data_IF_926195725692
#
_entry.id   IF_926195725692
#
_cell.length_a   1.000
_cell.length_b   1.000
_cell.length_c   1.000
_cell.angle_alpha   90.00
_cell.angle_beta   90.00
_cell.angle_gamma   90.00
#
_symmetry.space_group_name_H-M   'P 1'
#
loop_
_entity.id
_entity.type
_entity.pdbx_description
1 polymer ?
#
# COMPACT_ATOMS: atom_id res chain seq x y z
N UNK A 1 3.91 47.68 -48.38
CA UNK A 1 2.74 46.69 -47.63
C UNK A 1 3.13 45.56 -48.07
N UNK A 2 2.44 45.32 -48.89
CA UNK A 2 2.27 43.39 -49.52
C UNK A 2 3.64 43.03 -49.41
N UNK A 3 4.92 43.34 -49.62
CA UNK A 3 6.23 42.85 -49.33
C UNK A 3 5.81 42.40 -47.72
N UNK A 4 5.60 42.71 -46.44
CA UNK A 4 5.54 42.76 -45.00
C UNK A 4 4.33 41.63 -45.08
N UNK A 5 3.35 41.86 -45.70
CA UNK A 5 1.85 40.85 -45.48
C UNK A 5 2.29 39.40 -45.97
N UNK A 6 2.92 39.39 -47.43
CA UNK A 6 2.96 37.80 -48.06
C UNK A 6 4.88 37.26 -47.34
N UNK A 7 5.26 38.15 -46.00
CA UNK A 7 6.47 37.59 -45.26
C UNK A 7 7.39 37.13 -46.70
N UNK A 8 7.61 38.25 -47.51
CA UNK A 8 8.24 37.88 -48.62
C UNK A 8 9.93 37.68 -48.10
N UNK A 9 10.37 38.61 -46.96
CA UNK A 9 11.68 38.84 -47.06
C UNK A 9 12.49 37.92 -46.55
N UNK A 10 11.57 36.77 -45.73
CA UNK A 10 11.67 35.06 -44.73
C UNK A 10 11.49 34.14 -45.90
N UNK A 11 10.32 34.37 -46.81
CA UNK A 11 10.05 33.45 -47.63
C UNK A 11 10.67 33.50 -49.54
N UNK A 12 11.35 34.22 -49.39
CA UNK A 12 11.84 34.45 -50.64
C UNK A 12 12.62 35.72 -50.98
N UNK A 13 13.88 35.51 -50.14
CA UNK A 13 14.62 36.88 -49.42
C UNK A 13 15.24 36.96 -50.95
N UNK A 14 15.84 36.12 -52.02
CA UNK A 14 16.17 36.60 -53.82
C UNK A 14 15.60 37.56 -54.15
N UNK A 15 13.94 37.38 -54.13
CA UNK A 15 12.92 38.18 -55.10
C UNK A 15 12.76 39.29 -54.05
N UNK A 16 12.70 39.57 -52.72
CA UNK A 16 12.66 40.46 -52.31
C UNK A 16 13.77 41.78 -52.09
N UNK A 17 15.06 41.67 -52.66
CA UNK A 17 16.06 42.53 -53.50
C UNK A 17 15.80 42.77 -54.80
N UNK A 18 15.19 42.01 -55.49
CA UNK A 18 15.11 42.07 -56.89
C UNK A 18 13.62 43.81 -57.01
N UNK A 19 12.68 43.21 -56.28
CA UNK A 19 11.48 43.90 -56.14
C UNK A 19 11.95 45.46 -55.53
N UNK A 20 13.05 45.20 -54.25
CA UNK A 20 13.20 46.51 -53.57
C UNK A 20 13.82 47.46 -55.05
N UNK A 21 14.60 46.99 -55.59
CA UNK A 21 15.71 47.84 -56.75
C UNK A 21 14.80 47.79 -57.81
N UNK A 22 13.87 47.32 -58.13
CA UNK A 22 12.37 47.96 -59.64
C UNK A 22 11.89 49.09 -59.15
N UNK A 23 11.79 49.79 -57.83
CA UNK A 23 11.16 50.70 -58.16
C UNK A 23 11.89 52.35 -58.31
N UNK A 24 13.16 51.95 -58.28
CA UNK A 24 14.33 52.76 -58.73
C UNK A 24 14.28 53.47 -60.46
N UNK A 25 14.65 52.70 -61.14
CA UNK A 25 14.81 52.34 -62.38
C UNK A 25 12.73 53.20 -62.63
N UNK A 26 11.93 52.50 -62.34
CA UNK A 26 10.35 52.54 -62.32
C UNK A 26 9.73 54.12 -62.12
N UNK A 27 10.64 54.49 -60.82
CA UNK A 27 10.37 55.97 -60.69
C UNK A 27 11.08 57.02 -61.75
N UNK A 28 12.69 56.88 -62.03
CA UNK A 28 13.09 57.74 -62.56
C UNK A 28 12.46 57.71 -64.85
N UNK A 29 11.89 56.42 -64.82
CA UNK A 29 11.05 56.53 -65.99
C UNK A 29 9.98 56.98 -66.04
N UNK A 30 8.84 57.06 -65.10
CA UNK A 30 8.21 57.79 -64.27
C UNK A 30 8.38 59.57 -64.36
N UNK A 31 9.44 59.79 -63.57
CA UNK A 31 9.96 61.14 -63.68
C UNK A 31 10.38 61.60 -64.95
N UNK A 32 11.10 61.26 -66.19
CA UNK A 32 11.26 61.49 -67.12
C UNK A 32 10.77 61.36 -68.34
N UNK A 33 9.24 60.77 -68.14
CA UNK A 33 7.66 61.02 -68.90
C UNK A 33 7.41 62.80 -68.14
N UNK A 34 7.38 62.75 -66.73
CA UNK A 34 6.63 63.75 -66.27
C UNK A 34 7.45 65.29 -66.58
N UNK A 35 8.67 64.77 -66.46
CA UNK A 35 9.73 66.40 -67.13
C UNK A 35 9.37 66.74 -68.83
N UNK A 36 9.47 65.31 -69.47
CA UNK A 36 9.61 65.52 -70.90
C UNK A 36 8.38 64.51 -71.76
N UNK A 37 8.00 64.29 -71.51
CA UNK A 37 6.34 63.88 -71.90
C UNK A 37 5.75 64.55 -73.37
N UNK A 38 5.14 66.15 -73.18
CA UNK A 38 4.37 66.75 -73.42
C UNK A 38 5.48 67.04 -74.65
N UNK A 39 6.83 67.44 -74.64
CA UNK A 39 7.64 67.22 -75.52
C UNK A 39 7.95 66.50 -76.70
N UNK A 40 7.46 64.84 -76.36
CA UNK A 40 7.92 63.39 -77.02
C UNK A 40 6.17 63.16 -77.92
N UNK A 41 5.30 64.12 -77.40
CA UNK A 41 3.71 63.50 -77.76
C UNK A 41 3.24 62.19 -77.73
N UNK A 42 3.89 61.60 -76.65
CA UNK A 42 3.66 59.87 -75.81
C UNK A 42 2.30 60.61 -75.30
N UNK A 43 1.44 59.47 -75.57
CA UNK A 43 0.31 59.64 -74.86
C UNK A 43 0.41 59.17 -73.19
N UNK A 44 0.12 60.09 -72.33
CA UNK A 44 0.24 59.63 -70.90
C UNK A 44 -0.28 58.36 -70.38
N UNK A 45 -1.89 58.60 -70.60
CA UNK A 45 -2.76 57.39 -69.91
C UNK A 45 -2.12 56.32 -70.52
N UNK A 46 -1.53 56.01 -71.36
CA UNK A 46 -0.84 54.52 -72.04
C UNK A 46 0.66 54.31 -71.61
N UNK A 47 1.36 55.34 -70.81
CA UNK A 47 2.23 55.01 -69.98
C UNK A 47 1.70 54.55 -68.89
N UNK A 48 0.96 55.24 -68.08
CA UNK A 48 0.52 54.95 -66.67
C UNK A 48 -0.30 53.52 -66.62
N UNK A 49 -0.90 53.14 -68.01
CA UNK A 49 -1.34 51.62 -67.90
C UNK A 49 -0.82 50.41 -67.85
N UNK A 50 0.72 51.09 -68.82
CA UNK A 50 1.69 50.12 -68.86
C UNK A 50 1.88 49.98 -67.65
N UNK A 51 2.69 51.22 -66.98
CA UNK A 51 3.54 50.80 -65.81
C UNK A 51 2.59 50.20 -64.88
N UNK A 52 1.21 50.41 -64.43
CA UNK A 52 0.86 49.69 -64.01
C UNK A 52 0.24 48.25 -64.25
N UNK A 53 0.25 47.52 -65.54
CA UNK A 53 0.65 46.50 -66.15
C UNK A 53 1.46 45.81 -65.60
N UNK A 54 3.32 46.14 -65.46
CA UNK A 54 4.10 45.81 -64.96
C UNK A 54 4.32 45.44 -63.74
N UNK A 55 3.66 46.40 -62.86
CA UNK A 55 4.00 46.65 -61.44
C UNK A 55 2.34 44.99 -61.16
N UNK A 56 1.65 44.97 -61.61
CA UNK A 56 0.28 43.74 -61.44
C UNK A 56 1.31 42.73 -61.90
N UNK A 57 1.97 42.03 -63.29
CA UNK A 57 2.65 40.98 -63.64
C UNK A 57 3.65 40.66 -62.66
N UNK A 58 4.62 41.69 -62.01
CA UNK A 58 5.08 41.05 -61.01
C UNK A 58 4.59 40.75 -60.00
N UNK A 59 3.56 41.22 -59.33
CA UNK A 59 2.79 40.87 -58.37
C UNK A 59 2.29 39.61 -58.08
N UNK A 60 1.91 39.26 -59.26
CA UNK A 60 1.24 37.84 -60.12
C UNK A 60 3.03 36.36 -60.22
N UNK A 61 3.90 36.91 -60.07
CA UNK A 61 4.92 36.74 -60.62
C UNK A 61 5.29 36.23 -58.77
N UNK A 62 5.40 36.83 -57.86
CA UNK A 62 5.79 36.89 -56.43
C UNK A 62 4.72 36.13 -55.68
N UNK A 63 3.27 36.08 -56.30
CA UNK A 63 1.92 35.25 -55.77
C UNK A 63 2.31 33.63 -56.12
N UNK A 64 2.63 33.72 -57.72
CA UNK A 64 2.63 32.20 -58.32
C UNK A 64 3.89 31.53 -57.22
N UNK A 65 5.34 31.94 -57.36
CA UNK A 65 5.84 31.41 -56.12
C UNK A 65 5.17 31.48 -54.86
N UNK A 66 4.70 31.81 -54.39
CA UNK A 66 4.08 31.72 -53.13
C UNK A 66 3.15 30.83 -53.09
N UNK A 67 3.01 30.14 -54.31
CA UNK A 67 1.42 29.12 -54.54
C UNK A 67 1.17 28.37 -53.18
N UNK A 68 2.06 27.63 -52.50
CA UNK A 68 2.09 27.36 -51.19
C UNK A 68 1.46 27.61 -50.36
N UNK A 69 1.53 29.09 -50.30
CA UNK A 69 0.76 30.04 -49.04
C UNK A 69 -0.57 30.31 -49.29
N UNK A 70 -1.49 30.08 -48.55
CA UNK A 70 -2.69 29.91 -48.38
C UNK A 70 -3.53 31.68 -48.83
N UNK A 71 -2.67 32.57 -47.91
CA UNK A 71 -2.56 34.25 -48.11
C UNK A 71 -2.47 34.98 -49.19
N UNK A 72 -1.59 33.95 -49.93
CA UNK A 72 -0.72 34.19 -51.65
C UNK A 72 -1.59 34.44 -52.41
N UNK A 73 -2.41 32.78 -52.08
CA UNK A 73 -3.42 32.45 -53.38
C UNK A 73 -4.67 33.46 -53.54
N UNK A 74 -5.25 33.73 -52.05
CA UNK A 74 -6.26 34.80 -52.05
C UNK A 74 -5.68 36.52 -52.71
N UNK A 75 -4.20 36.86 -52.51
CA UNK A 75 -4.40 37.67 -53.33
C UNK A 75 -3.56 37.68 -54.54
N UNK A 76 -3.66 36.69 -55.14
CA UNK A 76 -3.43 36.45 -56.63
C UNK A 76 -4.82 36.63 -56.98
N UNK A 77 -6.40 36.45 -56.79
CA UNK A 77 -7.33 36.01 -57.35
C UNK A 77 -8.02 37.13 -56.65
N UNK A 78 -7.75 38.36 -55.43
CA UNK A 78 -7.91 39.69 -55.96
C UNK A 78 -7.15 40.72 -57.17
N UNK A 79 -5.91 40.56 -57.47
CA UNK A 79 -5.16 40.83 -58.68
C UNK A 79 -5.81 40.48 -60.07
N UNK A 80 -6.21 39.21 -60.19
CA UNK A 80 -6.26 38.50 -61.16
C UNK A 80 -7.78 39.63 -62.39
N UNK A 81 -8.70 39.86 -61.14
CA UNK A 81 -9.40 40.76 -62.35
C UNK A 81 -9.41 41.92 -62.61
N UNK A 82 -8.33 42.59 -61.75
CA UNK A 82 -7.96 44.15 -61.79
C UNK A 82 -6.96 43.81 -62.96
N UNK A 83 -5.98 43.09 -62.77
CA UNK A 83 -5.03 43.07 -64.26
C UNK A 83 -6.28 42.89 -65.70
N UNK A 84 -6.82 41.70 -65.34
CA UNK A 84 -7.87 41.41 -66.87
C UNK A 84 -8.59 42.82 -67.25
N UNK A 85 -9.33 43.69 -66.62
CA UNK A 85 -10.11 44.81 -66.72
C UNK A 85 -9.22 45.85 -67.07
N UNK A 86 -8.08 46.20 -66.61
CA UNK A 86 -6.91 47.20 -67.39
C UNK A 86 -6.06 46.87 -68.16
N UNK A 87 -5.76 45.41 -68.54
CA UNK A 87 -5.63 44.74 -70.08
C UNK A 87 -6.52 45.41 -70.84
N UNK A 88 -7.72 44.58 -70.77
CA UNK A 88 -8.86 44.75 -71.36
C UNK A 88 -9.16 46.48 -71.78
N UNK A 89 -9.37 47.30 -71.11
CA UNK A 89 -8.81 48.99 -71.28
C UNK A 89 -8.22 49.13 -72.08
N UNK A 90 -7.12 48.97 -72.22
CA UNK A 90 -6.19 49.41 -73.25
C UNK A 90 -5.77 48.94 -74.31
N UNK A 91 -6.06 48.12 -74.32
CA UNK A 91 -7.04 46.87 -75.68
C UNK A 91 -7.53 47.61 -76.44
N UNK A 92 -8.92 47.98 -75.68
CA UNK A 92 -9.79 48.56 -76.71
C UNK A 92 -9.83 50.14 -76.69
N UNK A 93 -9.23 50.72 -75.97
CA UNK A 93 -8.33 52.45 -75.99
C UNK A 93 -7.84 52.11 -76.97
N UNK A 94 -6.94 51.44 -77.93
CA UNK A 94 -6.30 51.29 -79.03
C UNK A 94 -6.80 50.87 -79.91
N UNK A 95 -7.87 49.98 -80.17
CA UNK A 95 -8.46 49.82 -81.14
C UNK A 95 -9.62 50.14 -81.35
N UNK A 96 -10.51 51.36 -80.50
CA UNK A 96 -11.57 51.68 -80.52
C UNK A 96 -11.42 53.18 -79.86
N UNK A 97 -11.10 53.71 -80.42
CA UNK A 97 -10.73 54.94 -79.50
C UNK A 97 -12.22 55.90 -79.34
N UNK A 98 -12.65 56.28 -80.40
CA UNK A 98 -14.69 56.44 -80.71
C UNK A 98 -15.37 55.92 -79.40
N UNK A 99 -15.57 54.50 -79.64
CA UNK A 99 -16.11 53.60 -78.62
C UNK A 99 -15.92 53.30 -77.51
N UNK A 100 -14.36 53.93 -77.03
CA UNK A 100 -14.04 54.04 -75.31
C UNK A 100 -14.73 55.01 -74.82
N UNK A 101 -14.40 56.51 -75.62
CA UNK A 101 -14.49 57.28 -74.74
C UNK A 101 -16.21 57.55 -74.51
N UNK A 102 -17.12 56.83 -75.80
CA UNK A 102 -18.68 56.77 -75.24
C UNK A 102 -18.88 56.02 -73.68
N UNK A 103 -17.77 54.43 -73.56
CA UNK A 103 -18.35 53.99 -72.84
C UNK A 103 -17.41 54.28 -71.49
N UNK A 104 -16.41 54.89 -71.32
CA UNK A 104 -16.03 55.67 -70.35
C UNK A 104 -16.17 55.18 -68.96
N UNK A 105 -17.57 55.54 -68.64
CA UNK A 105 -17.89 55.52 -67.39
C UNK A 105 -18.32 53.87 -67.05
N UNK A 106 -18.72 53.11 -67.71
CA UNK A 106 -18.94 51.76 -67.73
C UNK A 106 -17.88 51.23 -66.93
N UNK A 107 -16.39 51.21 -67.84
CA UNK A 107 -15.16 50.76 -67.29
C UNK A 107 -15.16 51.38 -66.07
N UNK A 108 -15.19 52.73 -65.84
CA UNK A 108 -14.57 53.25 -64.12
C UNK A 108 -15.99 52.66 -63.16
N UNK A 109 -17.00 52.26 -63.81
CA UNK A 109 -18.16 51.34 -62.79
C UNK A 109 -17.56 50.31 -62.64
N UNK A 110 -16.67 49.02 -63.04
CA UNK A 110 -16.49 47.95 -63.40
C UNK A 110 -15.06 48.16 -62.13
N UNK A 111 -13.96 49.25 -62.66
CA UNK A 111 -13.13 48.99 -61.88
C UNK A 111 -13.14 49.90 -60.19
N UNK A 112 -14.02 50.32 -60.27
CA UNK A 112 -14.58 50.67 -58.80
C UNK A 112 -14.96 49.32 -58.18
N UNK A 113 -15.99 48.13 -58.68
CA UNK A 113 -16.66 47.06 -58.64
C UNK A 113 -15.20 46.39 -57.75
N UNK A 114 -14.24 46.32 -59.11
CA UNK A 114 -12.83 45.33 -58.99
C UNK A 114 -11.98 45.41 -57.23
N UNK A 115 -12.19 47.35 -57.20
CA UNK A 115 -11.70 47.62 -55.82
C UNK A 115 -11.86 47.05 -54.98
N UNK A 116 -13.17 47.30 -55.04
CA UNK A 116 -14.10 46.77 -53.62
C UNK A 116 -13.66 45.41 -53.69
N UNK A 117 -13.87 44.49 -54.42
CA UNK A 117 -13.56 43.16 -54.48
C UNK A 117 -12.16 42.81 -54.18
N UNK A 118 -10.96 43.60 -54.47
CA UNK A 118 -9.92 43.33 -53.91
C UNK A 118 -9.49 43.50 -52.66
N UNK A 119 -10.39 44.69 -52.10
CA UNK A 119 -10.66 44.78 -50.61
C UNK A 119 -11.05 43.94 -49.56
N UNK A 120 -12.01 43.04 -50.16
CA UNK A 120 -12.72 42.07 -49.64
C UNK A 120 -11.80 40.90 -49.44
N UNK A 121 -10.99 40.32 -50.43
CA UNK A 121 -9.99 39.58 -50.70
C UNK A 121 -8.93 39.73 -49.78
N UNK A 122 -8.29 40.96 -49.70
CA UNK A 122 -7.19 41.17 -48.68
C UNK A 122 -7.70 41.07 -47.44
N UNK A 123 -8.93 41.57 -46.88
CA UNK A 123 -9.36 41.14 -45.74
C UNK A 123 -9.40 39.90 -45.29
N UNK A 124 -9.79 38.95 -46.13
CA UNK A 124 -9.71 36.97 -46.17
C UNK A 124 -8.76 36.81 -46.29
N UNK A 125 -7.56 37.33 -46.91
CA UNK A 125 -6.13 37.04 -46.64
C UNK A 125 -5.43 37.23 -45.03
N UNK A 126 -6.09 38.44 -44.55
CA UNK A 126 -5.47 38.58 -43.36
C UNK A 126 -5.80 38.13 -42.48
N UNK A 127 -7.65 37.58 -42.04
CA UNK A 127 -7.57 36.83 -41.59
C UNK A 127 -7.44 35.43 -41.61
N UNK A 128 -7.30 34.61 -42.57
CA UNK A 128 -6.43 33.52 -42.58
C UNK A 128 -4.97 33.60 -42.06
N UNK A 129 -4.47 34.73 -42.34
CA UNK A 129 -2.45 34.78 -41.67
C UNK A 129 -3.26 34.59 -40.12
N UNK A 130 -4.12 35.48 -40.06
CA UNK A 130 -4.30 35.71 -38.05
C UNK A 130 -4.56 34.29 -37.56
N UNK A 131 -5.49 33.39 -38.28
CA UNK A 131 -6.24 32.05 -38.09
C UNK A 131 -4.44 30.94 -37.76
N UNK A 132 -4.00 31.35 -39.14
CA UNK A 132 -2.45 30.29 -38.70
C UNK A 132 -1.48 30.09 -37.88
N UNK A 133 -1.83 31.67 -37.49
CA UNK A 133 -0.74 32.10 -36.48
C UNK A 133 -0.90 32.05 -35.23
N UNK A 134 -2.62 32.03 -35.06
CA UNK A 134 -3.36 31.23 -33.59
C UNK A 134 -3.25 29.89 -33.61
N UNK A 135 -3.41 29.10 -34.57
CA UNK A 135 -3.09 27.71 -34.62
C UNK A 135 -1.86 27.34 -34.24
N UNK A 136 -0.67 27.80 -34.76
CA UNK A 136 0.87 27.31 -34.98
C UNK A 136 0.81 28.06 -32.91
N UNK A 137 0.33 28.75 -32.31
CA UNK A 137 0.63 29.29 -31.06
C UNK A 137 -0.18 28.11 -30.34
N UNK A 138 -1.20 27.74 -30.94
CA UNK A 138 -2.39 26.85 -29.93
C UNK A 138 -1.67 25.29 -29.70
N UNK A 139 -0.66 25.16 -30.97
CA UNK A 139 -0.04 23.60 -31.15
C UNK A 139 1.47 24.07 -29.69
N UNK A 140 2.05 24.94 -30.29
CA UNK A 140 3.55 24.94 -29.30
C UNK A 140 2.88 25.10 -27.40
N UNK A 141 1.77 25.59 -27.49
CA UNK A 141 0.94 25.57 -25.99
C UNK A 141 0.66 24.33 -25.58
N UNK A 142 0.49 23.65 -26.80
CA UNK A 142 -0.24 22.41 -26.34
C UNK A 142 1.39 21.46 -26.21
N UNK A 143 1.71 21.62 -27.11
CA UNK A 143 3.44 20.72 -26.74
C UNK A 143 4.07 21.04 -25.94
N UNK A 144 3.98 22.52 -25.45
CA UNK A 144 4.46 22.51 -24.10
C UNK A 144 3.91 22.27 -22.85
N UNK A 145 2.34 22.02 -23.05
CA UNK A 145 1.74 21.56 -21.78
C UNK A 145 1.70 20.01 -21.57
N UNK A 146 1.98 18.86 -23.07
CA UNK A 146 2.39 18.01 -22.72
C UNK A 146 3.85 17.86 -22.31
N UNK A 147 4.88 18.66 -22.44
CA UNK A 147 6.10 18.04 -22.11
C UNK A 147 6.22 18.18 -20.62
N UNK A 148 5.46 19.32 -20.03
CA UNK A 148 5.68 19.81 -18.50
C UNK A 148 4.74 18.40 -17.90
N UNK A 149 3.44 17.65 -18.63
CA UNK A 149 2.70 16.34 -18.22
C UNK A 149 3.73 15.18 -17.89
N UNK A 150 4.39 15.26 -18.99
CA UNK A 150 5.64 14.17 -19.46
C UNK A 150 6.67 14.25 -18.35
N UNK A 151 7.19 15.55 -17.93
CA UNK A 151 7.90 15.98 -17.07
C UNK A 151 7.76 15.61 -15.36
N UNK A 152 6.67 15.63 -15.30
CA UNK A 152 5.77 15.86 -13.98
C UNK A 152 5.49 14.64 -13.67
N UNK A 153 4.72 13.72 -14.66
CA UNK A 153 4.72 12.28 -14.26
C UNK A 153 5.91 11.17 -13.67
N UNK A 154 7.23 11.59 -14.97
CA UNK A 154 8.49 11.12 -14.53
C UNK A 154 9.06 11.36 -13.03
N UNK A 155 8.55 12.15 -12.58
CA UNK A 155 9.19 13.02 -11.34
C UNK A 155 8.54 12.47 -9.78
N UNK A 156 6.88 12.20 -10.17
CA UNK A 156 5.67 11.10 -9.75
C UNK A 156 6.13 9.77 -9.12
N UNK A 157 6.98 9.14 -10.70
CA UNK A 157 7.20 7.89 -10.57
C UNK A 157 8.00 7.22 -9.83
N UNK A 158 9.31 8.56 -10.16
CA UNK A 158 10.44 8.64 -9.19
C UNK A 158 9.94 8.47 -7.37
N UNK A 159 9.45 9.48 -7.60
CA UNK A 159 8.96 9.86 -5.69
C UNK A 159 8.27 8.51 -5.39
N UNK A 160 6.91 7.99 -6.19
CA UNK A 160 6.32 6.65 -6.09
C UNK A 160 7.21 5.37 -5.41
N UNK A 161 8.56 5.08 -6.65
CA UNK A 161 9.21 4.49 -6.52
C UNK A 161 9.94 4.22 -4.85
N UNK A 162 10.66 5.67 -4.71
CA UNK A 162 11.24 5.93 -3.89
C UNK A 162 10.78 5.60 -2.35
N UNK A 163 9.26 6.51 -2.40
CA UNK A 163 8.13 6.10 -0.81
C UNK A 163 7.92 4.56 -0.94
N UNK A 164 7.97 3.93 -2.39
CA UNK A 164 7.61 2.62 -2.22
C UNK A 164 8.62 1.75 -1.18
N UNK A 165 9.87 2.05 -1.90
CA UNK A 165 11.24 0.95 -1.53
C UNK A 165 11.01 1.88 0.15
N UNK A 166 11.49 3.05 0.51
CA UNK A 166 11.09 3.19 1.78
C UNK A 166 10.69 2.84 3.25
N UNK A 167 9.09 2.55 2.18
CA UNK A 167 7.67 1.94 3.10
C UNK A 167 8.02 0.42 3.26
N UNK A 168 8.81 -0.36 2.12
CA UNK A 168 9.04 -1.82 2.22
C UNK A 168 10.24 -1.92 3.64
N UNK A 169 11.48 -1.19 3.49
CA UNK A 169 12.52 -0.82 3.93
C UNK A 169 11.51 -0.72 5.52
N UNK A 170 10.78 -0.33 6.49
CA UNK A 170 10.30 0.36 7.32
C UNK A 170 9.26 -0.94 7.14
N UNK A 171 8.66 -1.31 6.98
CA UNK A 171 7.68 -2.65 6.84
C UNK A 171 8.56 -3.85 7.64
N UNK A 172 9.75 -4.38 7.10
CA UNK A 172 11.15 -5.55 6.99
C UNK A 172 11.69 -4.68 8.68
N UNK A 173 12.00 -3.31 8.89
CA UNK A 173 12.54 -3.57 9.87
C UNK A 173 11.77 -3.59 11.39
N UNK A 174 10.42 -3.11 11.14
CA UNK A 174 9.75 -3.21 11.97
C UNK A 174 8.98 -4.67 12.28
N UNK A 175 9.22 -5.26 11.27
CA UNK A 175 8.68 -6.72 11.30
C UNK A 175 9.76 -7.70 12.30
N UNK A 176 10.92 -7.23 11.25
CA UNK A 176 11.94 -8.03 12.26
C UNK A 176 12.33 -7.52 14.30
N UNK A 177 11.88 -6.17 14.48
CA UNK A 177 11.55 -5.43 15.43
C UNK A 177 10.55 -6.87 16.46
N UNK A 178 9.56 -7.14 15.89
CA UNK A 178 8.32 -7.71 16.85
C UNK A 178 8.97 -9.03 16.84
N UNK A 179 9.52 -9.52 15.74
CA UNK A 179 9.74 -10.98 16.14
C UNK A 179 11.01 -11.34 17.26
N UNK A 180 11.74 -10.39 16.95
CA UNK A 180 13.10 -9.94 18.17
C UNK A 180 12.15 -10.11 19.75
N UNK A 181 11.05 -8.86 19.56
CA UNK A 181 10.66 -8.72 21.04
C UNK A 181 9.89 -9.69 21.19
N UNK A 182 9.19 -10.53 20.82
CA UNK A 182 8.67 -12.07 20.58
C UNK A 182 9.42 -13.05 21.59
N UNK A 183 9.98 -12.95 20.94
CA UNK A 183 11.77 -13.70 21.46
C UNK A 183 12.07 -13.55 22.50
N UNK A 184 12.16 -12.49 22.65
CA UNK A 184 12.90 -11.60 23.88
C UNK A 184 11.88 -11.87 25.27
N UNK A 185 10.39 -11.45 24.91
CA UNK A 185 9.17 -12.11 25.91
C UNK A 185 9.07 -13.43 26.33
N UNK A 186 9.42 -14.17 25.19
CA UNK A 186 9.37 -15.66 25.27
C UNK A 186 10.76 -15.71 26.46
N UNK A 187 11.84 -15.73 26.54
CA UNK A 187 12.66 -16.35 27.53
C UNK A 187 12.56 -15.39 28.53
N UNK A 188 11.66 -14.18 28.93
CA UNK A 188 11.91 -13.48 29.92
C UNK A 188 10.67 -14.19 30.49
N UNK A 189 9.55 -14.70 30.22
CA UNK A 189 9.02 -15.35 30.85
C UNK A 189 9.49 -17.21 31.48
N UNK A 190 10.36 -17.60 30.63
CA UNK A 190 11.28 -18.79 30.73
C UNK A 190 12.26 -18.49 31.53
N UNK A 191 12.73 -17.07 32.07
CA UNK A 191 13.58 -16.70 33.12
C UNK A 191 12.94 -16.41 33.84
N UNK A 192 12.04 -16.14 34.15
CA UNK A 192 10.84 -15.56 35.38
C UNK A 192 10.45 -17.17 36.23
N UNK A 193 9.95 -17.67 35.25
CA UNK A 193 9.49 -19.60 35.64
C UNK A 193 10.41 -19.84 36.06
N UNK A 194 11.75 -20.05 35.76
CA UNK A 194 13.01 -20.55 36.19
C UNK A 194 13.40 -20.03 37.49
N UNK A 195 13.24 -18.82 37.48
CA UNK A 195 13.85 -17.68 38.76
C UNK A 195 12.52 -18.13 39.98
N UNK A 196 11.64 -17.95 39.80
CA UNK A 196 10.41 -18.37 40.70
C UNK A 196 10.31 -19.94 41.01
N UNK A 197 10.76 -21.04 39.86
CA UNK A 197 11.21 -22.33 40.62
C UNK A 197 12.57 -22.01 41.40
N UNK A 198 12.97 -21.57 41.46
CA UNK A 198 14.54 -21.49 42.02
C UNK A 198 14.23 -20.97 43.49
N UNK A 199 13.30 -19.77 43.54
CA UNK A 199 13.13 -19.15 45.19
C UNK A 199 11.96 -20.52 45.82
N UNK A 200 11.00 -21.39 45.08
CA UNK A 200 10.68 -22.18 45.22
C UNK A 200 10.95 -23.21 45.95
N UNK A 201 12.05 -23.59 44.69
CA UNK A 201 13.07 -24.68 45.30
C UNK A 201 14.02 -25.12 47.00
N UNK A 202 13.98 -23.83 47.02
CA UNK A 202 14.65 -23.43 48.65
C UNK A 202 13.82 -23.77 49.70
N UNK A 203 12.80 -23.01 49.64
CA UNK A 203 11.26 -23.19 50.32
C UNK A 203 10.87 -25.00 50.04
N UNK A 204 11.10 -25.48 48.93
CA UNK A 204 10.48 -26.81 48.44
C UNK A 204 11.45 -27.58 49.27
N UNK A 205 12.46 -27.52 49.04
CA UNK A 205 13.53 -28.58 49.99
C UNK A 205 13.32 -28.56 51.53
N UNK A 206 13.53 -27.35 52.25
CA UNK A 206 13.01 -27.48 53.56
C UNK A 206 11.31 -28.47 53.92
N UNK A 207 10.38 -27.82 52.98
CA UNK A 207 8.76 -28.39 52.96
C UNK A 207 8.68 -30.00 53.15
N UNK A 208 9.84 -30.27 52.10
CA UNK A 208 9.78 -32.04 51.63
C UNK A 208 10.82 -32.93 52.84
N UNK A 209 11.85 -31.98 53.29
CA UNK A 209 12.76 -32.63 54.54
C UNK A 209 11.74 -32.48 55.90
N UNK A 210 10.84 -31.77 56.12
CA UNK A 210 9.86 -31.67 57.53
C UNK A 210 9.16 -32.75 57.22
N UNK A 211 8.40 -33.52 56.49
CA UNK A 211 7.71 -35.04 56.45
C UNK A 211 8.85 -36.02 56.46
N UNK A 212 10.31 -35.85 55.48
CA UNK A 212 10.72 -37.11 56.13
C UNK A 212 11.46 -37.29 57.27
N UNK A 213 12.22 -36.23 57.64
CA UNK A 213 12.52 -36.70 59.35
C UNK A 213 11.20 -36.94 59.97
N UNK A 214 10.31 -36.92 59.89
CA UNK A 214 9.34 -37.80 60.70
C UNK A 214 8.81 -38.86 60.29
N UNK A 215 9.11 -39.05 59.07
CA UNK A 215 9.30 -40.66 58.75
C UNK A 215 10.39 -41.08 59.12
N UNK A 216 11.82 -40.78 59.61
CA UNK A 216 12.77 -41.02 59.76
C UNK A 216 12.58 -41.60 61.11
N UNK A 217 12.25 -40.57 62.10
CA UNK A 217 11.49 -40.69 63.56
C UNK A 217 10.85 -41.52 64.02
N UNK A 218 9.87 -42.08 62.79
CA UNK A 218 9.20 -42.81 63.23
C UNK A 218 9.59 -44.24 62.95
N UNK A 219 9.99 -44.40 62.12
CA UNK A 219 10.87 -45.77 61.35
C UNK A 219 11.52 -46.17 62.83
N UNK A 220 12.59 -44.76 63.52
CA UNK A 220 13.58 -45.29 64.26
C UNK A 220 12.62 -45.89 65.39
N UNK A 221 11.51 -45.40 65.83
CA UNK A 221 11.20 -45.66 67.08
C UNK A 221 10.29 -46.88 66.72
N UNK A 222 9.28 -47.14 65.80
CA UNK A 222 9.14 -48.36 65.46
C UNK A 222 10.05 -49.24 65.56
N UNK A 223 11.54 -48.98 65.23
CA UNK A 223 12.45 -50.25 65.55
C UNK A 223 12.98 -50.87 66.56
N UNK A 224 12.76 -49.72 67.71
CA UNK A 224 13.02 -49.55 68.90
C UNK A 224 11.93 -50.15 69.38
N UNK A 225 10.68 -49.93 69.27
CA UNK A 225 9.19 -51.01 69.87
C UNK A 225 9.44 -52.37 69.44
N UNK A 226 9.76 -52.70 68.38
CA UNK A 226 9.62 -53.75 67.27
C UNK A 226 10.71 -54.43 68.50
N UNK A 227 12.02 -54.17 68.79
CA UNK A 227 13.02 -54.75 69.77
C UNK A 227 12.38 -54.88 70.86
N UNK A 228 11.62 -54.48 71.74
CA UNK A 228 10.84 -54.52 72.84
C UNK A 228 10.00 -55.17 72.74
N UNK A 229 8.98 -55.65 71.40
CA UNK A 229 8.14 -56.30 72.04
C UNK A 229 8.31 -57.75 71.40
N UNK A 230 9.59 -57.82 70.67
CA UNK A 230 10.25 -59.23 70.49
C UNK A 230 11.31 -59.56 72.07
N UNK A 231 11.91 -58.79 72.64
CA UNK A 231 12.72 -59.42 73.86
C UNK A 231 11.15 -59.83 75.06
N UNK A 232 9.90 -58.96 74.79
CA UNK A 232 8.55 -59.44 75.76
C UNK A 232 7.94 -60.66 75.20
N UNK A 233 8.06 -60.95 73.99
CA UNK A 233 7.77 -62.25 73.53
C UNK A 233 8.13 -63.21 73.63
N UNK A 234 9.65 -63.16 74.44
CA UNK A 234 10.71 -63.99 74.33
C UNK A 234 10.89 -64.38 76.44
N UNK A 235 10.18 -63.55 76.84
CA UNK A 235 10.16 -63.79 78.04
C UNK A 235 9.47 -65.08 78.70
N UNK A 236 9.57 -65.88 79.78
CA UNK A 236 9.05 -67.15 80.27
C UNK A 236 7.58 -66.93 80.87
N UNK A 237 7.22 -65.52 81.47
CA UNK A 237 6.25 -65.01 81.57
C UNK A 237 5.96 -63.65 81.13
N UNK A 238 5.06 -63.82 79.83
CA UNK A 238 4.60 -62.54 78.56
C UNK A 238 3.74 -61.26 80.14
N UNK A 239 3.58 -60.16 79.83
CA UNK A 239 2.84 -59.36 79.51
C UNK A 239 2.22 -58.73 78.74
N UNK A 240 0.94 -59.37 78.54
CA UNK A 240 -0.02 -59.11 77.36
C UNK A 240 -0.45 -58.30 77.28
N UNK A 241 -0.89 -57.23 78.33
CA UNK A 241 -0.95 -55.68 78.48
C UNK A 241 0.09 -55.01 77.43
N UNK A 242 1.19 -55.22 78.10
CA UNK A 242 2.27 -54.49 77.21
C UNK A 242 2.78 -54.68 76.22
N UNK A 243 2.78 -56.12 75.69
CA UNK A 243 2.44 -56.41 73.86
C UNK A 243 1.20 -55.78 73.14
N UNK A 244 0.21 -55.70 73.74
CA UNK A 244 -0.93 -54.94 73.33
C UNK A 244 -0.85 -53.58 73.03
N UNK A 245 0.46 -52.80 74.15
CA UNK A 245 0.46 -51.12 73.82
C UNK A 245 1.33 -51.29 72.80
N UNK A 246 2.75 -51.70 72.83
CA UNK A 246 3.48 -51.81 71.92
C UNK A 246 3.37 -51.88 70.59
N UNK A 247 2.72 -53.43 70.20
CA UNK A 247 1.82 -53.37 68.90
C UNK A 247 0.79 -51.87 68.60
N UNK A 248 0.26 -51.21 69.13
CA UNK A 248 -0.86 -50.75 69.13
C UNK A 248 -0.09 -48.94 68.60
N UNK A 249 1.25 -48.97 69.56
CA UNK A 249 2.22 -47.57 68.99
C UNK A 249 2.83 -47.86 67.91
N UNK A 250 3.46 -49.19 67.39
CA UNK A 250 3.73 -49.62 65.99
C UNK A 250 2.65 -49.57 65.10
N UNK A 251 1.69 -49.77 65.04
CA UNK A 251 0.41 -49.54 64.14
C UNK A 251 0.21 -48.05 64.59
N UNK A 252 0.35 -46.95 65.11
CA UNK A 252 0.78 -45.57 65.22
C UNK A 252 1.28 -44.86 64.52
N UNK A 253 2.47 -45.38 64.55
CA UNK A 253 3.79 -45.25 63.93
C UNK A 253 3.88 -45.05 62.35
N UNK A 254 3.41 -46.68 61.96
CA UNK A 254 2.97 -46.93 60.42
C UNK A 254 2.19 -45.89 59.94
N UNK A 255 1.22 -45.66 60.71
CA UNK A 255 0.01 -44.95 60.05
C UNK A 255 0.71 -43.16 59.48
N UNK A 256 1.69 -42.77 60.85
CA UNK A 256 2.25 -41.75 60.56
C UNK A 256 3.36 -41.69 59.57
N UNK A 257 4.25 -42.63 59.64
CA UNK A 257 5.48 -42.64 58.64
C UNK A 257 4.49 -42.45 56.51
N UNK A 258 2.66 -43.15 56.84
CA UNK A 258 2.28 -43.32 55.66
C UNK A 258 1.75 -41.51 55.40
N UNK A 259 1.51 -41.16 56.12
CA UNK A 259 0.77 -39.68 56.39
C UNK A 259 1.71 -38.68 55.80
N UNK A 260 3.12 -38.77 56.42
CA UNK A 260 4.45 -38.08 56.01
C UNK A 260 5.06 -38.17 54.77
N UNK A 261 5.10 -39.41 54.16
CA UNK A 261 5.42 -40.22 52.94
C UNK A 261 4.61 -39.68 51.78
N UNK A 262 3.12 -39.95 52.30
CA UNK A 262 2.58 -39.22 51.33
C UNK A 262 2.35 -37.79 50.70
N UNK A 263 2.60 -36.92 52.21
CA UNK A 263 3.04 -35.27 51.88
C UNK A 263 4.46 -35.23 51.51
N UNK A 264 5.24 -35.68 51.33
CA UNK A 264 6.33 -35.50 50.48
C UNK A 264 6.25 -35.75 49.03
N UNK A 265 5.57 -37.02 48.98
CA UNK A 265 5.24 -37.20 47.41
C UNK A 265 4.19 -35.92 46.53
N UNK A 266 3.28 -35.84 47.52
CA UNK A 266 2.16 -34.52 47.12
C UNK A 266 3.35 -33.28 46.44
N UNK A 267 4.28 -32.93 47.28
CA UNK A 267 4.98 -31.69 47.56
C UNK A 267 5.82 -31.61 46.11
N UNK A 268 6.24 -33.18 45.91
CA UNK A 268 6.81 -33.17 44.63
C UNK A 268 6.45 -32.83 43.27
N UNK A 269 5.31 -33.79 43.21
CA UNK A 269 4.54 -33.84 42.28
C UNK A 269 4.22 -32.12 41.64
N UNK A 270 3.85 -31.50 42.88
CA UNK A 270 3.42 -29.81 42.46
C UNK A 270 4.87 -29.06 42.42
N UNK A 271 5.73 -29.75 42.45
CA UNK A 271 7.26 -29.09 41.81
C UNK A 271 7.04 -29.38 40.49
N UNK A 272 7.26 -30.70 40.27
CA UNK A 272 7.20 -31.32 39.08
C UNK A 272 6.27 -30.38 37.67
N UNK A 273 5.18 -30.33 38.51
CA UNK A 273 3.82 -29.73 37.37
C UNK A 273 4.19 -28.36 37.44
N UNK A 274 4.83 -27.43 37.86
CA UNK A 274 5.00 -26.28 37.71
C UNK A 274 6.47 -26.61 37.25
N UNK A 275 7.40 -27.16 37.28
CA UNK A 275 8.68 -26.93 36.22
C UNK A 275 8.46 -27.13 34.86
N UNK A 276 8.02 -28.31 34.63
CA UNK A 276 7.56 -28.62 32.76
C UNK A 276 7.18 -27.48 32.07
N UNK A 277 7.98 -27.55 31.26
CA UNK A 277 7.51 -26.78 30.33
C UNK A 277 6.94 -27.47 29.31
N UNK A 278 5.53 -27.03 29.16
CA UNK A 278 4.51 -27.43 28.64
C UNK A 278 5.02 -27.33 26.75
N UNK A 279 5.68 -28.47 26.26
CA UNK A 279 5.86 -28.50 24.81
C UNK A 279 5.38 -27.66 23.84
N UNK A 280 3.81 -27.45 24.55
CA UNK A 280 2.76 -26.88 23.11
C UNK A 280 1.92 -27.69 22.31
N UNK A 281 2.90 -29.17 22.00
CA UNK A 281 3.16 -30.09 21.20
C UNK A 281 1.35 -30.85 21.41
N UNK A 282 0.61 -30.19 20.20
CA UNK A 282 -0.66 -30.95 20.30
C UNK A 282 -0.39 -32.38 19.50
N UNK A 283 -1.24 -32.84 20.23
CA UNK A 283 -1.12 -34.39 19.95
C UNK A 283 -2.57 -35.19 20.15
N UNK A 284 -2.75 -36.15 19.38
CA UNK A 284 -4.31 -36.80 19.13
C UNK A 284 -4.31 -37.49 20.51
N UNK A 285 -5.28 -37.31 21.14
CA UNK A 285 -5.57 -37.22 22.60
C UNK A 285 -6.62 -37.83 22.80
N UNK A 286 -6.90 -39.16 23.79
CA UNK A 286 -8.13 -39.51 24.48
C UNK A 286 -8.43 -39.13 25.28
N UNK A 287 -9.78 -37.90 25.62
CA UNK A 287 -10.18 -36.83 26.52
C UNK A 287 -10.51 -37.98 27.79
N UNK A 288 -11.52 -39.27 27.09
CA UNK A 288 -12.36 -39.68 28.10
C UNK A 288 -11.36 -40.34 28.78
N UNK A 289 -10.02 -40.92 28.66
CA UNK A 289 -9.09 -42.03 29.70
C UNK A 289 -8.59 -41.00 30.13
N UNK A 290 -8.25 -39.54 29.93
CA UNK A 290 -7.76 -38.73 30.38
C UNK A 290 -8.08 -38.07 31.91
N UNK A 291 -9.67 -37.82 31.56
CA UNK A 291 -10.17 -37.13 32.22
C UNK A 291 -10.90 -38.74 33.53
N UNK A 292 -11.24 -39.54 33.51
CA UNK A 292 -10.90 -40.70 34.37
C UNK A 292 -9.49 -40.70 35.00
N UNK A 293 -8.60 -40.84 34.18
CA UNK A 293 -7.13 -41.02 35.05
C UNK A 293 -7.27 -40.13 36.29
N UNK A 294 -7.01 -38.39 35.60
CA UNK A 294 -7.31 -37.34 36.58
C UNK A 294 -8.13 -37.25 37.39
N UNK A 295 -8.95 -37.77 37.32
CA UNK A 295 -10.52 -38.13 37.98
C UNK A 295 -10.01 -38.94 39.29
N UNK A 296 -9.08 -39.96 38.89
CA UNK A 296 -9.28 -41.10 40.04
C UNK A 296 -7.58 -40.07 40.94
N UNK A 297 -6.90 -40.06 39.67
CA UNK A 297 -5.70 -39.41 40.76
C UNK A 297 -5.92 -38.04 41.74
N UNK A 298 -6.63 -37.54 41.27
CA UNK A 298 -7.25 -36.44 42.55
C UNK A 298 -8.10 -37.07 43.87
N UNK A 299 -8.64 -37.86 43.39
CA UNK A 299 -9.79 -39.00 44.32
C UNK A 299 -8.29 -39.54 45.59
N UNK A 300 -7.41 -40.23 44.98
CA UNK A 300 -6.89 -40.82 45.36
C UNK A 300 -6.04 -39.74 46.50
N UNK A 301 -5.46 -38.57 45.33
CA UNK A 301 -4.60 -37.38 46.38
C UNK A 301 -5.38 -36.94 47.61
N UNK A 302 -6.74 -36.71 47.80
CA UNK A 302 -7.36 -36.09 49.03
C UNK A 302 -7.59 -37.44 49.95
N UNK A 303 -7.42 -38.54 49.44
CA UNK A 303 -7.75 -39.90 49.82
C UNK A 303 -6.73 -40.34 50.98
N UNK A 304 -5.94 -39.95 50.79
CA UNK A 304 -4.13 -39.77 51.20
C UNK A 304 -3.85 -38.94 52.34
N UNK A 305 -3.98 -37.91 52.09
CA UNK A 305 -4.36 -36.81 53.12
C UNK A 305 -5.48 -36.99 54.14
N UNK A 306 -6.54 -37.53 53.76
CA UNK A 306 -7.40 -37.88 55.27
C UNK A 306 -8.28 -39.49 54.51
N UNK A 307 -8.22 -40.37 55.34
CA UNK A 307 -9.24 -41.84 55.01
C UNK A 307 -10.28 -41.76 55.12
N UNK A 308 -11.19 -41.11 55.61
CA UNK A 308 -12.17 -40.60 55.91
C UNK A 308 -12.86 -40.19 54.79
N UNK A 309 -12.57 -39.80 53.83
CA UNK A 309 -13.25 -39.18 53.17
C UNK A 309 -13.69 -39.92 52.03
N UNK A 310 -14.70 -40.27 51.46
CA UNK A 310 -15.04 -41.43 50.50
C UNK A 310 -16.37 -40.20 49.62
N UNK A 311 -16.33 -40.34 48.58
CA UNK A 311 -16.95 -39.74 47.39
C UNK A 311 -17.47 -40.55 46.45
N UNK A 312 -18.58 -40.58 46.16
CA UNK A 312 -18.99 -41.20 44.95
C UNK A 312 -18.76 -40.85 43.79
N UNK A 313 -18.23 -41.61 42.86
CA UNK A 313 -17.65 -41.29 41.34
C UNK A 313 -18.66 -41.66 40.49
N UNK A 314 -19.29 -40.56 39.96
CA UNK A 314 -20.48 -40.77 38.83
C UNK A 314 -19.53 -40.39 37.78
N UNK A 315 -19.53 -41.08 36.73
CA UNK A 315 -18.95 -40.39 35.19
C UNK A 315 -19.56 -40.36 34.46
N UNK A 316 -19.83 -39.33 33.40
CA UNK A 316 -21.19 -39.69 32.24
C UNK A 316 -19.85 -39.24 30.99
N UNK A 317 -19.10 -40.44 30.60
CA UNK A 317 -18.25 -40.06 29.32
C UNK A 317 -19.13 -40.95 27.89
N UNK A 318 -18.95 -40.21 26.64
CA UNK A 318 -19.52 -40.27 25.73
C UNK A 318 -18.92 -41.63 25.07
N UNK A 319 -19.75 -42.56 24.57
CA UNK A 319 -19.58 -44.10 24.66
C UNK A 319 -17.86 -44.22 23.50
N UNK A 320 -18.58 -43.39 22.30
CA UNK A 320 -17.28 -43.18 21.61
C UNK A 320 -17.38 -41.30 21.51
N UNK A 321 -15.92 -41.36 21.66
CA UNK A 321 -15.37 -39.70 21.78
C UNK A 321 -13.90 -39.61 20.72
N UNK A 322 -14.40 -38.75 19.44
CA UNK A 322 -12.94 -38.78 18.60
C UNK A 322 -11.83 -38.62 19.44
N UNK A 323 -10.64 -38.86 19.02
CA UNK A 323 -9.53 -38.43 19.24
C UNK A 323 -9.54 -36.89 19.15
N UNK A 324 -8.92 -36.02 20.26
CA UNK A 324 -9.01 -34.50 20.01
C UNK A 324 -7.64 -34.18 19.86
N UNK A 325 -7.45 -33.60 19.26
CA UNK A 325 -5.80 -32.61 18.90
C UNK A 325 -5.88 -31.71 20.27
N UNK A 326 -5.02 -32.28 21.08
CA UNK A 326 -5.01 -31.05 22.52
C UNK A 326 -3.17 -31.36 22.97
N UNK A 327 -3.12 -30.67 23.65
CA UNK A 327 -1.47 -30.62 25.00
C UNK A 327 -2.02 -31.32 25.96
N UNK A 328 -2.17 -32.29 25.87
CA UNK A 328 -2.18 -33.37 26.90
C UNK A 328 -2.28 -32.93 28.50
N UNK A 329 -0.81 -32.67 28.74
CA UNK A 329 -0.35 -32.01 29.65
C UNK A 329 -0.94 -30.80 30.55
N UNK A 330 -1.28 -30.03 29.41
CA UNK A 330 -1.89 -28.72 29.63
C UNK A 330 -3.62 -28.90 30.01
N UNK A 331 -4.19 -29.87 29.38
CA UNK A 331 -5.24 -29.96 29.55
C UNK A 331 -5.73 -31.33 31.23
N UNK A 332 -4.46 -32.07 31.49
CA UNK A 332 -4.62 -32.66 32.33
C UNK A 332 -4.72 -31.74 34.04
N UNK A 333 -3.51 -30.58 33.79
CA UNK A 333 -3.39 -29.80 34.72
C UNK A 333 -4.68 -28.96 35.26
N UNK A 334 -5.13 -28.95 34.00
CA UNK A 334 -6.92 -28.29 33.64
C UNK A 334 -7.95 -29.16 34.59
N UNK A 335 -7.55 -30.21 34.59
CA UNK A 335 -8.70 -31.51 35.03
C UNK A 335 -8.25 -31.58 36.34
N UNK A 336 -6.82 -32.00 36.52
CA UNK A 336 -6.38 -32.47 38.03
C UNK A 336 -7.23 -30.74 39.10
N UNK A 337 -7.09 -30.06 38.57
CA UNK A 337 -7.00 -28.60 39.61
C UNK A 337 -8.63 -28.32 39.52
N UNK A 338 -9.51 -28.84 38.74
CA UNK A 338 -11.27 -28.40 38.90
C UNK A 338 -11.27 -30.18 39.89
N UNK A 339 -11.18 -30.84 39.51
CA UNK A 339 -11.30 -32.15 40.05
C UNK A 339 -10.76 -31.82 41.89
N UNK A 340 -9.90 -31.51 42.05
CA UNK A 340 -9.11 -31.26 43.26
C UNK A 340 -9.97 -30.22 44.49
N UNK A 341 -10.78 -28.98 43.37
CA UNK A 341 -11.38 -27.97 43.51
C UNK A 341 -12.77 -28.48 43.92
N UNK A 342 -13.68 -29.65 43.05
CA UNK A 342 -14.35 -30.03 43.53
C UNK A 342 -14.73 -31.20 44.83
N UNK A 343 -13.44 -31.41 44.87
CA UNK A 343 -13.61 -32.48 46.24
C UNK A 343 -13.18 -31.97 47.38
N UNK A 344 -12.40 -30.50 47.84
CA UNK A 344 -12.27 -29.72 48.36
C UNK A 344 -13.73 -29.28 48.97
N UNK A 345 -14.85 -28.63 48.24
CA UNK A 345 -15.70 -28.54 47.93
C UNK A 345 -16.97 -29.47 48.86
N UNK A 346 -16.62 -30.45 48.20
CA UNK A 346 -17.53 -32.23 48.49
C UNK A 346 -17.25 -32.45 50.32
N UNK A 347 -15.99 -32.47 50.37
CA UNK A 347 -15.27 -32.62 51.87
C UNK A 347 -16.08 -31.48 53.12
N UNK A 348 -16.19 -30.04 52.16
CA UNK A 348 -16.42 -29.14 53.35
C UNK A 348 -18.02 -29.29 53.49
N UNK A 349 -18.71 -29.45 52.48
CA UNK A 349 -19.92 -29.74 52.70
C UNK A 349 -20.40 -30.85 53.55
N UNK A 350 -19.63 -32.07 53.48
CA UNK A 350 -19.68 -32.94 54.34
C UNK A 350 -19.59 -32.87 55.44
N UNK A 351 -18.57 -32.16 55.89
CA UNK A 351 -18.08 -31.67 57.45
C UNK A 351 -18.87 -30.76 58.19
N UNK A 352 -19.66 -29.60 57.37
CA UNK A 352 -20.73 -28.80 57.70
C UNK A 352 -21.93 -29.55 58.03
N UNK A 353 -21.85 -31.19 57.78
CA UNK A 353 -22.73 -31.56 58.67
C UNK A 353 -24.79 -31.45 57.85
N UNK A 354 -24.37 -31.28 56.64
CA UNK A 354 -25.95 -31.01 56.11
C UNK A 354 -26.92 -31.81 56.13
N UNK A 355 -27.63 -32.30 56.24
CA UNK A 355 -29.21 -32.60 56.42
C UNK A 355 -29.34 -33.83 54.76
N UNK A 356 -28.46 -34.63 54.95
CA UNK A 356 -29.36 -35.74 53.77
C UNK A 356 -28.05 -35.83 52.75
N UNK A 357 -27.00 -35.16 52.87
CA UNK A 357 -25.83 -35.29 52.00
C UNK A 357 -25.34 -36.28 52.12
N UNK A 358 -25.09 -37.02 50.84
CA UNK A 358 -23.85 -38.05 50.47
C UNK A 358 -22.87 -37.81 49.78
N UNK A 359 -22.20 -37.61 50.28
CA UNK A 359 -20.50 -37.51 49.13
C UNK A 359 -20.12 -38.26 47.82
#
# INVERSE_FOLDING_TARGET
>A
MLRRFLDIPMRLPALDRRLARFWIPAAVVWVSYLLFGEKLHLDGDLIDDVFILVVIAQLMQVVWQLRDYPPARTVALALAPYAATLLLAVVWRQLAPRSFKEYNDGIDMVGTFVFFWMVGLFWVARSQKKRLAIEQQRRAEEEQAQQRIVARNAELEQLVLARTAALRQQTQELQQALEELQTTQSQLIQAEKMASLGELTAGIAHEIQNPLNFVNNFAEVSSELAQELALERNRPTRDLPLEAELLGDLKQNMLKITQHGQRAASIVRGMLEHSRASTGERSLTDLNALCDEYLRLAYHGLRAKDKSFNATLHTDFAPVLPLVEAVSQDVGRVLLNLFTNAFYAVRQRQQAGEAGYAP
#
